data_IF_162581978053
#
_entry.id   IF_162581978053
#
_cell.length_a   1.000
_cell.length_b   1.000
_cell.length_c   1.000
_cell.angle_alpha   90.00
_cell.angle_beta   90.00
_cell.angle_gamma   90.00
#
_symmetry.space_group_name_H-M   'P 1'
#
loop_
_entity.id
_entity.type
_entity.pdbx_description
1 polymer ?
#
# COMPACT_ATOMS: atom_id res chain seq x y z
N UNK A 1 2.48 26.78 -24.45
CA UNK A 1 2.37 25.59 -24.06
C UNK A 1 2.91 25.30 -22.63
N UNK A 2 2.36 25.25 -21.32
CA UNK A 2 2.72 24.97 -20.15
C UNK A 2 3.01 23.65 -20.22
N UNK A 3 4.07 23.42 -19.49
CA UNK A 3 4.62 21.64 -19.15
C UNK A 3 3.39 21.04 -18.38
N UNK A 4 3.20 19.57 -18.84
CA UNK A 4 2.42 18.51 -18.29
C UNK A 4 2.80 18.01 -17.12
N UNK A 5 2.41 17.99 -15.85
CA UNK A 5 2.98 17.61 -14.43
C UNK A 5 2.63 16.14 -14.34
N UNK A 6 3.98 15.19 -14.91
CA UNK A 6 4.16 14.16 -14.21
C UNK A 6 4.17 14.09 -12.94
N UNK A 7 2.91 13.47 -12.27
CA UNK A 7 2.85 13.27 -10.41
C UNK A 7 2.17 12.39 -10.29
N UNK A 8 2.23 11.54 -11.46
CA UNK A 8 1.07 10.66 -10.77
C UNK A 8 2.39 8.74 -10.81
N UNK A 9 3.42 8.78 -11.51
CA UNK A 9 4.74 8.01 -11.36
C UNK A 9 5.01 7.56 -10.13
N UNK A 10 5.57 8.50 -8.88
CA UNK A 10 6.23 7.90 -8.20
C UNK A 10 5.06 6.92 -6.66
N UNK A 11 4.11 7.51 -6.62
CA UNK A 11 3.02 6.86 -5.69
C UNK A 11 2.66 5.33 -5.98
N UNK A 12 2.28 4.92 -7.57
CA UNK A 12 2.21 3.81 -8.03
C UNK A 12 3.46 2.92 -7.68
N UNK A 13 4.54 3.77 -7.86
CA UNK A 13 6.19 2.79 -7.95
C UNK A 13 6.11 2.57 -6.54
N UNK A 14 5.61 3.61 -5.21
CA UNK A 14 6.16 2.79 -3.76
C UNK A 14 5.16 1.90 -3.53
N UNK A 15 4.05 1.89 -4.26
CA UNK A 15 2.84 0.76 -3.53
C UNK A 15 3.23 -0.08 -4.26
N UNK A 16 4.09 -0.27 -5.46
CA UNK A 16 4.46 -1.71 -6.08
C UNK A 16 5.45 -2.34 -5.14
N UNK A 17 6.39 -1.27 -4.72
CA UNK A 17 8.02 -1.56 -3.80
C UNK A 17 7.37 -2.18 -2.35
N UNK A 18 5.85 -1.75 -2.23
CA UNK A 18 5.33 -2.53 -1.01
C UNK A 18 4.61 -3.70 -1.32
N UNK A 19 4.04 -3.99 -2.96
CA UNK A 19 3.60 -5.27 -3.29
C UNK A 19 4.89 -6.20 -3.17
N UNK A 20 5.47 -5.68 -3.40
CA UNK A 20 7.17 -6.69 -3.73
C UNK A 20 7.09 -7.03 -2.36
N UNK A 21 7.38 -6.03 -1.36
CA UNK A 21 7.29 -6.36 0.44
C UNK A 21 6.52 -7.54 1.34
N UNK A 22 5.46 -7.60 0.22
CA UNK A 22 4.74 -8.46 0.69
C UNK A 22 5.03 -9.68 1.24
N UNK A 23 5.62 -10.04 2.18
CA UNK A 23 5.22 -11.50 3.05
C UNK A 23 4.43 -12.30 2.71
N UNK A 24 4.59 -13.78 2.35
CA UNK A 24 3.36 -14.52 2.31
C UNK A 24 3.20 -15.11 3.70
N UNK A 25 1.12 -13.93 3.79
CA UNK A 25 0.94 -14.98 4.89
C UNK A 25 0.70 -16.22 4.67
N UNK A 26 0.82 -17.44 5.49
CA UNK A 26 0.53 -18.27 5.24
C UNK A 26 -0.18 -18.77 6.48
N UNK A 27 -1.39 -19.18 6.22
CA UNK A 27 -2.04 -19.02 7.23
C UNK A 27 -2.02 -20.30 8.10
N UNK A 28 -1.24 -20.07 8.93
CA UNK A 28 -0.63 -21.36 10.00
C UNK A 28 -0.13 -20.90 11.25
N UNK A 29 -0.94 -20.81 12.78
CA UNK A 29 -0.65 -20.16 13.62
C UNK A 29 0.94 -20.35 14.19
N UNK A 30 2.01 -20.27 13.71
CA UNK A 30 2.84 -20.54 13.35
C UNK A 30 4.22 -19.92 13.20
N UNK A 31 3.83 -19.00 12.34
CA UNK A 31 4.52 -17.77 11.50
C UNK A 31 4.79 -16.66 12.30
N UNK A 32 4.45 -16.20 13.51
CA UNK A 32 4.64 -15.06 14.48
C UNK A 32 6.24 -14.62 14.79
N UNK A 33 7.01 -16.17 14.35
CA UNK A 33 8.27 -15.79 14.28
C UNK A 33 9.62 -15.07 13.11
N UNK A 34 8.18 -14.84 11.84
CA UNK A 34 9.04 -14.07 10.87
C UNK A 34 9.14 -12.88 10.35
N UNK A 35 8.45 -12.10 11.76
CA UNK A 35 8.36 -10.74 11.86
C UNK A 35 9.65 -9.81 12.07
N UNK A 36 10.81 -10.54 12.56
CA UNK A 36 11.68 -9.83 12.83
C UNK A 36 13.15 -9.90 11.76
N UNK A 37 12.93 -10.79 10.99
CA UNK A 37 14.62 -10.59 9.91
C UNK A 37 14.58 -10.23 8.37
N UNK A 38 13.74 -9.11 8.26
CA UNK A 38 13.86 -8.34 6.87
C UNK A 38 14.07 -6.82 7.34
N UNK A 39 15.50 -6.54 7.27
CA UNK A 39 15.48 -4.73 7.63
C UNK A 39 14.67 -4.02 5.81
N UNK A 40 14.30 -3.38 6.63
CA UNK A 40 13.66 -2.37 4.98
C UNK A 40 14.68 -2.04 3.78
N UNK A 41 14.76 -2.42 3.38
CA UNK A 41 15.58 -2.04 1.70
C UNK A 41 16.08 -3.08 1.09
N UNK A 42 15.58 -3.54 0.36
CA UNK A 42 16.04 -4.74 -0.74
C UNK A 42 17.40 -3.32 -1.67
N UNK A 43 18.08 -2.90 -0.81
CA UNK A 43 19.50 -2.58 -1.45
C UNK A 43 19.85 -3.67 -2.32
N UNK A 44 20.31 -3.61 -3.54
CA UNK A 44 20.58 -4.96 -4.54
C UNK A 44 21.68 -5.54 -4.23
N UNK A 45 21.85 -6.49 -3.91
CA UNK A 45 22.82 -7.57 -3.15
C UNK A 45 24.28 -7.19 -4.01
N UNK A 46 24.92 -6.04 -3.95
CA UNK A 46 26.49 -6.29 -4.50
C UNK A 46 26.88 -7.58 -3.75
N UNK A 47 27.30 -8.59 -3.95
CA UNK A 47 27.38 -9.51 -3.24
C UNK A 47 29.12 -9.32 -2.11
N UNK A 48 28.08 -9.64 -1.08
CA UNK A 48 29.23 -10.16 0.61
C UNK A 48 28.57 -11.53 0.42
N UNK A 49 29.63 -12.75 1.00
CA UNK A 49 28.96 -13.83 1.13
C UNK A 49 28.55 -13.98 2.49
N UNK A 50 28.13 -13.01 3.18
CA UNK A 50 27.55 -12.65 4.66
C UNK A 50 25.72 -12.34 4.28
N UNK A 51 25.62 -12.18 2.91
CA UNK A 51 24.03 -11.83 2.73
C UNK A 51 23.69 -13.39 2.30
N UNK A 52 24.66 -13.79 1.76
CA UNK A 52 24.08 -15.14 0.82
C UNK A 52 24.01 -16.03 2.44
N UNK A 53 24.85 -15.85 3.05
CA UNK A 53 24.95 -16.80 4.64
C UNK A 53 23.70 -16.31 5.22
N UNK A 54 23.08 -15.61 5.43
CA UNK A 54 21.99 -14.83 5.94
C UNK A 54 20.52 -14.92 4.71
N UNK A 55 20.52 -15.32 3.98
CA UNK A 55 19.77 -16.23 3.19
C UNK A 55 19.47 -17.09 3.24
N UNK A 56 20.85 -18.04 3.56
CA UNK A 56 21.04 -19.69 3.64
C UNK A 56 19.87 -19.97 4.65
N UNK A 57 20.23 -18.77 6.10
CA UNK A 57 19.66 -19.14 7.10
C UNK A 57 18.38 -19.03 7.35
N UNK A 58 18.11 -18.13 6.40
CA UNK A 58 15.98 -17.52 6.28
C UNK A 58 15.66 -19.07 5.64
N UNK A 59 16.08 -19.44 4.85
CA UNK A 59 16.04 -20.45 3.92
C UNK A 59 15.91 -21.66 4.63
N UNK A 60 16.87 -21.95 5.43
CA UNK A 60 16.89 -23.29 6.71
C UNK A 60 15.91 -23.62 7.47
N UNK A 61 15.11 -21.94 8.03
CA UNK A 61 14.11 -22.25 8.51
C UNK A 61 12.72 -22.53 7.61
N UNK A 62 12.53 -22.59 6.38
CA UNK A 62 11.68 -23.14 5.51
C UNK A 62 11.92 -24.55 5.45
N UNK A 63 13.12 -24.52 5.57
CA UNK A 63 13.24 -26.67 5.15
C UNK A 63 12.60 -27.26 6.98
N UNK A 64 13.17 -26.37 8.15
CA UNK A 64 12.05 -27.33 9.39
C UNK A 64 10.65 -27.42 8.93
N UNK A 65 10.02 -27.08 8.04
CA UNK A 65 8.79 -26.78 8.08
C UNK A 65 8.54 -28.45 7.31
N UNK A 66 9.33 -28.40 6.08
CA UNK A 66 9.56 -29.70 5.14
C UNK A 66 10.36 -30.98 5.44
N UNK A 67 11.25 -30.86 6.62
CA UNK A 67 12.13 -32.06 7.14
C UNK A 67 11.73 -32.41 7.98
N UNK A 68 10.18 -31.93 8.48
CA UNK A 68 9.83 -32.83 9.87
C UNK A 68 9.24 -34.07 8.70
N UNK A 69 8.87 -34.10 7.71
CA UNK A 69 8.71 -35.29 7.00
C UNK A 69 9.28 -35.96 6.53
N UNK A 70 10.87 -35.30 5.71
CA UNK A 70 12.04 -36.06 5.83
C UNK A 70 13.02 -36.76 6.69
N UNK A 71 12.96 -35.88 7.84
CA UNK A 71 13.89 -36.26 8.56
C UNK A 71 13.85 -37.57 9.18
N UNK A 72 12.82 -38.44 8.62
CA UNK A 72 12.34 -40.00 9.46
C UNK A 72 12.76 -40.45 8.55
N UNK A 73 13.58 -40.45 7.81
CA UNK A 73 13.98 -41.48 6.87
C UNK A 73 15.52 -40.77 6.42
N UNK A 74 16.51 -40.05 6.67
CA UNK A 74 17.84 -39.62 6.18
C UNK A 74 18.85 -39.69 7.27
N UNK A 75 19.79 -40.91 6.72
CA UNK A 75 21.16 -41.09 7.47
C UNK A 75 21.58 -39.77 7.72
N UNK A 76 22.64 -39.23 9.04
CA UNK A 76 23.07 -37.95 8.98
C UNK A 76 24.14 -37.84 8.01
N UNK A 77 24.61 -38.64 7.62
CA UNK A 77 25.70 -38.81 5.96
C UNK A 77 24.63 -37.76 4.91
N UNK A 78 23.81 -38.34 5.09
CA UNK A 78 23.04 -37.35 3.85
C UNK A 78 22.55 -36.26 3.63
N UNK A 79 22.16 -35.59 4.71
CA UNK A 79 22.35 -34.10 4.92
C UNK A 79 23.65 -33.72 5.10
N UNK A 80 24.51 -33.55 5.95
CA UNK A 80 25.71 -33.01 5.64
C UNK A 80 26.47 -33.41 3.86
N UNK A 81 25.89 -34.09 3.25
CA UNK A 81 26.94 -34.18 2.06
C UNK A 81 25.42 -33.31 1.18
N UNK A 82 24.46 -33.04 1.53
CA UNK A 82 23.51 -31.71 1.12
C UNK A 82 23.74 -30.50 0.98
N UNK A 83 24.19 -30.17 2.65
CA UNK A 83 24.45 -29.43 3.11
C UNK A 83 26.35 -28.82 2.05
N UNK A 84 27.09 -30.20 1.55
CA UNK A 84 28.27 -29.70 0.89
C UNK A 84 27.89 -28.87 -0.11
N UNK A 85 26.60 -30.13 -0.85
CA UNK A 85 26.35 -29.45 -2.17
C UNK A 85 25.74 -27.90 -2.09
N UNK A 86 24.96 -27.43 -1.10
CA UNK A 86 24.24 -26.29 -0.90
C UNK A 86 25.55 -25.16 -0.63
N UNK A 87 26.93 -25.56 0.04
CA UNK A 87 28.24 -24.43 0.39
C UNK A 87 28.43 -24.25 -1.12
N UNK A 88 28.93 -25.47 -1.89
CA UNK A 88 29.43 -25.29 -3.36
C UNK A 88 29.19 -24.54 -3.87
N UNK A 89 27.14 -24.60 -4.28
CA UNK A 89 26.86 -23.53 -4.67
C UNK A 89 26.91 -22.25 -4.21
N UNK A 90 26.55 -21.89 -3.06
CA UNK A 90 27.20 -20.43 -2.46
C UNK A 90 28.55 -19.97 -2.29
N UNK A 91 29.44 -20.89 -2.42
CA UNK A 91 30.84 -20.24 -2.56
C UNK A 91 31.41 -19.48 -4.10
N UNK A 92 30.46 -20.52 -4.80
CA UNK A 92 30.60 -20.20 -6.51
C UNK A 92 29.34 -19.18 -7.07
N UNK A 93 28.63 -19.06 -6.11
CA UNK A 93 27.51 -18.06 -6.75
C UNK A 93 28.34 -16.67 -6.52
N UNK A 94 27.80 -16.21 -8.10
CA UNK A 94 28.29 -14.96 -8.54
C UNK A 94 26.98 -14.17 -9.43
N UNK A 95 26.93 -13.10 -9.27
CA UNK A 95 25.05 -12.67 -9.97
C UNK A 95 25.51 -13.20 -11.18
N UNK A 96 26.37 -13.48 -12.10
CA UNK A 96 26.92 -14.06 -13.36
C UNK A 96 26.92 -15.31 -13.48
N UNK A 97 26.85 -15.90 -12.37
CA UNK A 97 27.74 -17.44 -12.97
C UNK A 97 26.74 -18.33 -11.60
N UNK A 98 25.38 -17.68 -11.13
CA UNK A 98 24.16 -17.93 -10.07
C UNK A 98 23.05 -19.34 -10.53
N UNK A 99 23.36 -18.71 -12.26
CA UNK A 99 22.48 -20.03 -13.21
C UNK A 99 23.04 -21.29 -13.74
N UNK A 100 24.39 -21.64 -13.35
CA UNK A 100 25.05 -22.76 -14.06
C UNK A 100 23.84 -23.70 -13.03
N UNK A 101 23.61 -24.97 -13.88
CA UNK A 101 23.20 -26.68 -13.68
C UNK A 101 24.26 -27.44 -12.96
N UNK A 102 24.08 -28.63 -12.36
CA UNK A 102 24.91 -29.22 -11.73
C UNK A 102 26.34 -29.68 -13.09
N UNK A 103 25.52 -29.74 -14.14
CA UNK A 103 26.35 -30.19 -15.10
C UNK A 103 27.48 -29.22 -15.80
N UNK A 104 27.03 -27.65 -15.89
CA UNK A 104 27.29 -26.94 -16.14
C UNK A 104 28.75 -26.47 -15.12
N UNK A 105 28.55 -26.89 -13.84
CA UNK A 105 29.40 -26.49 -13.02
C UNK A 105 30.14 -27.60 -12.51
N UNK A 106 30.39 -29.11 -12.71
CA UNK A 106 31.39 -29.91 -13.13
C UNK A 106 32.47 -29.90 -14.65
N UNK A 107 31.88 -28.96 -15.32
CA UNK A 107 32.45 -28.46 -16.37
C UNK A 107 33.71 -27.68 -15.96
N UNK A 108 33.30 -27.07 -15.31
CA UNK A 108 33.57 -25.39 -14.94
C UNK A 108 34.67 -25.73 -13.66
N UNK A 109 34.74 -26.84 -12.92
CA UNK A 109 35.33 -27.44 -11.80
C UNK A 109 35.34 -28.83 -11.76
N UNK A 110 36.36 -29.42 -12.32
CA UNK A 110 36.34 -30.95 -12.28
C UNK A 110 36.51 -32.01 -11.30
N UNK A 111 37.05 -31.52 -10.53
CA UNK A 111 37.18 -31.82 -8.75
C UNK A 111 35.96 -32.06 -8.46
N UNK A 112 34.97 -31.58 -8.37
CA UNK A 112 33.91 -31.92 -7.95
C UNK A 112 33.07 -33.31 -8.85
N UNK A 113 33.24 -33.36 -10.06
CA UNK A 113 32.57 -34.87 -10.31
C UNK A 113 32.40 -36.26 -9.92
N UNK A 114 33.00 -36.49 -9.23
CA UNK A 114 33.32 -37.48 -8.19
C UNK A 114 32.45 -37.80 -7.16
N UNK A 115 31.93 -36.34 -6.65
CA UNK A 115 30.79 -36.16 -5.62
C UNK A 115 29.69 -36.78 -5.57
N UNK A 116 28.84 -37.22 -4.51
CA UNK A 116 27.74 -37.76 -4.10
C UNK A 116 26.51 -37.46 -5.33
N UNK A 117 25.26 -37.84 -5.40
CA UNK A 117 24.21 -37.88 -5.85
C UNK A 117 23.47 -37.01 -4.83
N UNK A 118 23.82 -36.80 -3.56
CA UNK A 118 23.23 -36.10 -2.26
C UNK A 118 23.82 -34.70 -2.47
N UNK A 119 24.91 -34.52 -2.83
CA UNK A 119 25.77 -33.31 -2.73
C UNK A 119 25.27 -32.64 -4.06
N UNK A 120 25.38 -33.37 -5.04
CA UNK A 120 24.34 -32.67 -6.24
C UNK A 120 22.84 -32.13 -6.15
N UNK A 121 21.96 -32.84 -5.15
CA UNK A 121 20.81 -32.00 -5.33
C UNK A 121 20.71 -31.35 -3.71
N UNK A 122 21.82 -31.16 -3.28
CA UNK A 122 21.95 -30.29 -2.39
C UNK A 122 22.27 -28.74 -3.27
N UNK A 123 23.28 -28.73 -4.39
CA UNK A 123 23.67 -28.11 -5.08
C UNK A 123 22.34 -26.86 -5.74
N UNK A 124 21.64 -28.42 -6.51
CA UNK A 124 20.59 -27.70 -7.64
C UNK A 124 19.10 -27.37 -6.53
N UNK A 125 19.41 -27.75 -5.23
CA UNK A 125 18.16 -27.05 -4.06
C UNK A 125 18.43 -25.59 -3.94
N UNK A 126 20.09 -25.37 -3.79
CA UNK A 126 20.42 -23.92 -3.54
C UNK A 126 20.40 -23.23 -4.82
N UNK A 127 20.33 -23.55 -6.08
CA UNK A 127 20.67 -22.95 -7.38
C UNK A 127 18.76 -22.46 -7.17
N UNK A 128 18.06 -23.72 -7.76
CA UNK A 128 16.58 -23.14 -7.30
C UNK A 128 15.85 -22.40 -6.34
N UNK A 129 16.45 -22.49 -5.43
CA UNK A 129 16.16 -21.37 -4.24
C UNK A 129 16.47 -19.82 -4.99
N UNK A 130 17.63 -19.83 -5.03
CA UNK A 130 18.47 -18.72 -5.75
C UNK A 130 17.62 -17.84 -6.96
N UNK A 131 16.54 -18.94 -7.96
CA UNK A 131 16.16 -18.48 -9.31
C UNK A 131 15.17 -18.58 -9.16
N UNK A 132 14.43 -19.06 -7.70
CA UNK A 132 12.80 -18.72 -7.40
C UNK A 132 12.86 -17.27 -6.86
N UNK A 133 13.78 -16.66 -5.94
CA UNK A 133 14.00 -14.88 -5.41
C UNK A 133 13.94 -14.58 -6.95
N UNK A 134 14.94 -14.87 -7.86
CA UNK A 134 14.94 -13.70 -9.02
C UNK A 134 14.16 -14.00 -10.12
N UNK A 135 13.12 -14.89 -9.86
CA UNK A 135 11.79 -15.22 -10.37
C UNK A 135 10.49 -14.30 -9.98
N UNK A 136 10.83 -14.50 -8.87
CA UNK A 136 9.98 -13.03 -7.51
C UNK A 136 10.02 -11.24 -7.87
N UNK A 137 11.39 -11.47 -8.07
CA UNK A 137 11.58 -9.88 -8.27
C UNK A 137 11.22 -9.70 -9.56
N UNK A 138 12.02 -10.04 -11.00
CA UNK A 138 11.52 -9.84 -12.37
C UNK A 138 9.80 -9.86 -12.45
N UNK A 139 9.37 -10.96 -11.97
CA UNK A 139 8.01 -10.86 -11.96
C UNK A 139 7.25 -9.69 -11.84
N UNK A 140 7.75 -9.16 -10.51
CA UNK A 140 7.32 -8.40 -9.86
C UNK A 140 7.79 -6.59 -10.63
N UNK A 141 8.92 -7.07 -10.89
CA UNK A 141 9.08 -5.79 -12.03
C UNK A 141 8.35 -5.57 -13.55
N UNK A 142 7.85 -7.27 -14.39
CA UNK A 142 7.31 -7.32 -15.04
C UNK A 142 5.45 -7.05 -14.62
N UNK A 143 5.21 -6.97 -13.84
CA UNK A 143 3.65 -6.72 -13.24
C UNK A 143 3.75 -5.29 -13.35
N UNK A 144 4.57 -4.79 -13.00
CA UNK A 144 4.94 -2.73 -13.23
C UNK A 144 4.89 -2.72 -14.59
N UNK A 145 6.15 -2.88 -15.69
CA UNK A 145 6.17 -2.46 -16.78
C UNK A 145 5.30 -3.01 -17.63
N UNK A 146 4.86 -4.14 -17.62
CA UNK A 146 3.78 -4.18 -18.47
C UNK A 146 2.31 -3.70 -18.03
N UNK A 147 2.54 -3.10 -16.92
CA UNK A 147 0.95 -2.22 -16.93
C UNK A 147 0.25 -3.62 -15.96
N UNK A 148 -0.11 -4.61 -15.57
CA UNK A 148 -0.44 -5.67 -15.15
C UNK A 148 -1.29 -5.42 -13.92
N UNK A 149 -0.51 -4.67 -13.23
CA UNK A 149 -1.20 -3.57 -12.05
C UNK A 149 -2.64 -2.73 -12.06
N UNK A 150 -2.34 -3.10 -13.50
CA UNK A 150 -3.95 -2.38 -13.74
C UNK A 150 -4.88 -2.50 -14.37
N UNK A 151 -4.43 -4.14 -14.83
CA UNK A 151 -5.39 -4.76 -14.75
C UNK A 151 -6.10 -5.71 -14.42
N UNK A 152 -8.07 -5.34 -14.24
CA UNK A 152 -8.91 -5.76 -13.48
C UNK A 152 -9.04 -7.43 -13.21
N UNK A 153 -8.65 -7.79 -14.24
CA UNK A 153 -9.44 -9.37 -14.70
C UNK A 153 -8.19 -9.94 -14.22
N UNK A 154 -8.22 -11.06 -13.15
CA UNK A 154 -7.43 -11.99 -11.67
C UNK A 154 -6.90 -13.24 -13.13
N UNK A 155 -8.04 -13.22 -14.17
CA UNK A 155 -7.62 -14.52 -15.17
C UNK A 155 -6.61 -13.81 -15.88
N UNK A 156 -6.79 -12.96 -16.63
CA UNK A 156 -5.88 -11.68 -17.28
C UNK A 156 -4.80 -11.73 -16.37
N UNK A 157 -4.67 -11.56 -15.50
CA UNK A 157 -3.44 -11.59 -14.67
C UNK A 157 -2.80 -12.79 -14.29
N UNK A 158 -3.33 -13.81 -13.98
CA UNK A 158 -2.76 -15.14 -14.13
C UNK A 158 -2.09 -15.36 -15.50
N UNK A 159 -3.02 -15.76 -16.54
CA UNK A 159 -2.22 -16.17 -17.64
C UNK A 159 -1.35 -14.90 -18.36
N UNK A 160 -0.79 -14.12 -17.89
CA UNK A 160 0.29 -12.98 -18.36
C UNK A 160 1.51 -13.45 -17.39
N UNK A 161 1.31 -13.65 -15.81
CA UNK A 161 2.62 -14.39 -15.13
C UNK A 161 2.42 -15.79 -15.44
N UNK A 162 1.60 -16.63 -16.26
CA UNK A 162 2.34 -17.83 -16.92
C UNK A 162 2.85 -17.74 -18.36
N UNK A 163 2.93 -17.19 -19.18
CA UNK A 163 3.59 -16.62 -20.13
C UNK A 163 5.01 -16.06 -19.95
N UNK A 164 4.90 -15.25 -18.43
CA UNK A 164 6.76 -14.48 -17.92
C UNK A 164 7.05 -16.20 -17.49
N UNK A 165 6.34 -16.83 -16.41
CA UNK A 165 7.09 -17.39 -16.18
C UNK A 165 7.72 -18.97 -17.03
N UNK A 166 6.69 -18.80 -18.68
CA UNK A 166 7.58 -20.09 -19.47
C UNK A 166 8.68 -19.07 -20.32
N UNK A 167 9.07 -17.93 -20.54
CA UNK A 167 10.17 -17.48 -20.73
C UNK A 167 11.17 -17.62 -19.87
N UNK A 168 10.84 -17.34 -18.55
CA UNK A 168 11.72 -17.03 -17.21
C UNK A 168 12.48 -18.60 -17.33
N UNK A 169 11.90 -19.27 -17.33
CA UNK A 169 12.39 -20.92 -17.08
C UNK A 169 13.20 -20.95 -18.75
N UNK A 170 12.96 -20.99 -19.79
CA UNK A 170 13.68 -20.63 -20.78
C UNK A 170 15.13 -20.05 -20.56
N UNK A 171 14.89 -18.80 -20.24
CA UNK A 171 15.92 -17.99 -20.03
C UNK A 171 17.04 -18.59 -18.40
N UNK A 172 16.61 -18.76 -17.64
CA UNK A 172 16.94 -19.50 -16.42
C UNK A 172 17.49 -21.35 -16.47
N UNK A 173 17.65 -21.52 -17.83
CA UNK A 173 17.97 -23.01 -18.42
C UNK A 173 17.59 -24.46 -17.90
N UNK A 174 16.13 -23.71 -17.59
CA UNK A 174 14.79 -24.62 -16.63
C UNK A 174 14.27 -25.12 -17.76
N UNK A 175 14.19 -25.55 -18.96
CA UNK A 175 13.86 -26.69 -19.84
C UNK A 175 13.97 -27.65 -19.51
N UNK A 176 12.52 -28.48 -19.50
CA UNK A 176 12.83 -29.58 -19.54
C UNK A 176 12.97 -30.19 -17.97
N UNK A 177 12.61 -29.75 -16.75
CA UNK A 177 12.81 -29.62 -15.59
C UNK A 177 11.46 -30.52 -14.88
N UNK A 178 10.69 -31.03 -16.15
CA UNK A 178 9.16 -31.86 -15.45
C UNK A 178 10.23 -33.06 -15.98
N UNK A 179 10.81 -33.70 -16.60
CA UNK A 179 11.27 -34.94 -16.68
C UNK A 179 12.23 -35.32 -15.75
N UNK A 180 12.85 -34.21 -14.13
CA UNK A 180 13.43 -34.37 -13.75
C UNK A 180 12.04 -34.17 -12.29
N UNK A 181 12.09 -35.36 -11.63
CA UNK A 181 10.89 -35.40 -10.66
C UNK A 181 11.42 -34.40 -9.56
N UNK A 182 12.64 -34.31 -8.74
CA UNK A 182 13.36 -33.67 -7.77
C UNK A 182 13.18 -32.11 -7.93
N UNK A 183 13.58 -31.52 -9.45
CA UNK A 183 13.18 -30.43 -10.12
C UNK A 183 11.80 -29.73 -10.14
N UNK A 184 11.78 -30.89 -10.71
CA UNK A 184 9.59 -30.27 -10.73
C UNK A 184 8.95 -30.12 -9.65
N UNK A 185 9.28 -30.85 -8.48
CA UNK A 185 8.67 -30.52 -6.81
C UNK A 185 9.10 -29.27 -6.67
N UNK A 186 10.60 -29.56 -6.55
CA UNK A 186 10.81 -27.74 -5.76
C UNK A 186 11.03 -26.88 -6.71
N UNK A 187 10.71 -26.80 -7.62
CA UNK A 187 10.32 -25.34 -8.99
C UNK A 187 9.18 -25.30 -8.51
N UNK A 188 8.15 -26.80 -8.81
CA UNK A 188 6.80 -26.03 -8.37
C UNK A 188 6.48 -25.24 -6.67
N UNK A 189 6.79 -26.00 -6.00
CA UNK A 189 7.00 -25.55 -4.70
C UNK A 189 7.21 -23.89 -4.21
N UNK A 190 8.50 -23.34 -4.97
CA UNK A 190 9.06 -22.26 -4.97
C UNK A 190 8.36 -21.08 -6.11
N UNK A 191 8.13 -21.40 -7.16
CA UNK A 191 8.32 -20.18 -8.32
C UNK A 191 6.68 -20.90 -8.28
N UNK A 192 5.84 -21.70 -7.88
CA UNK A 192 4.03 -21.62 -7.10
C UNK A 192 3.62 -20.52 -6.39
N UNK A 193 4.49 -20.58 -4.81
CA UNK A 193 4.50 -19.68 -4.29
C UNK A 193 4.95 -18.29 -4.87
N UNK A 194 5.88 -18.35 -4.81
CA UNK A 194 6.09 -16.41 -5.59
C UNK A 194 4.95 -15.34 -6.55
N UNK A 195 4.11 -17.09 -7.32
CA UNK A 195 3.57 -16.39 -8.38
C UNK A 195 2.01 -15.90 -7.49
N UNK A 196 1.76 -17.41 -6.54
CA UNK A 196 0.43 -16.60 -5.91
C UNK A 196 0.78 -15.82 -4.56
N UNK A 197 2.19 -15.63 -4.83
CA UNK A 197 2.46 -14.10 -3.94
C UNK A 197 2.16 -12.63 -4.93
N UNK A 198 2.83 -12.70 -5.78
CA UNK A 198 2.75 -11.45 -6.82
C UNK A 198 0.86 -11.13 -7.01
N UNK A 199 0.62 -12.21 -7.23
CA UNK A 199 -1.26 -12.15 -7.61
C UNK A 199 -1.89 -12.13 -6.41
N UNK A 200 -1.54 -12.17 -5.46
CA UNK A 200 -2.14 -11.43 -3.91
C UNK A 200 -1.89 -10.32 -3.87
N UNK A 201 -0.59 -9.92 -4.12
CA UNK A 201 -0.64 -8.44 -4.18
C UNK A 201 -1.15 -7.31 -4.82
N UNK A 202 -0.75 -7.95 -6.17
CA UNK A 202 -1.87 -7.00 -7.21
C UNK A 202 -3.09 -7.07 -6.93
N UNK A 203 -4.22 -8.14 -6.32
CA UNK A 203 -5.33 -7.96 -5.84
C UNK A 203 -5.34 -7.07 -4.55
N UNK A 204 -4.57 -6.93 -3.73
CA UNK A 204 -4.53 -6.15 -2.65
C UNK A 204 -4.46 -4.65 -3.19
N UNK A 205 -3.47 -4.19 -3.95
CA UNK A 205 -3.28 -2.89 -4.49
C UNK A 205 -4.67 -2.53 -5.03
N UNK A 206 -5.33 -3.38 -5.92
CA UNK A 206 -6.66 -3.35 -6.82
C UNK A 206 -7.78 -2.96 -5.88
N UNK A 207 -7.98 -3.81 -4.51
CA UNK A 207 -8.54 -3.35 -3.15
C UNK A 207 -9.06 -2.28 -2.96
N UNK A 208 -7.20 -1.53 -2.34
CA UNK A 208 -6.83 -0.09 -1.98
C UNK A 208 -7.32 0.64 -3.21
N UNK A 209 -7.06 1.02 -4.24
CA UNK A 209 -7.73 1.31 -5.32
C UNK A 209 -8.75 1.91 -5.45
N UNK A 210 -10.09 0.41 -5.44
CA UNK A 210 -11.36 0.71 -5.14
C UNK A 210 -11.40 1.31 -4.34
N UNK A 211 -11.20 1.06 -3.06
CA UNK A 211 -11.74 1.62 -1.96
C UNK A 211 -11.30 3.45 -1.81
N UNK A 212 -10.04 3.74 -2.33
CA UNK A 212 -9.48 5.08 -2.27
C UNK A 212 -10.43 5.85 -3.47
N UNK A 213 -10.80 4.93 -4.74
CA UNK A 213 -12.01 5.74 -5.28
C UNK A 213 -13.42 5.68 -4.92
N UNK A 214 -13.73 5.22 -4.15
CA UNK A 214 -14.90 5.00 -3.33
C UNK A 214 -15.20 6.50 -2.21
N UNK A 215 -14.01 6.13 -1.97
CA UNK A 215 -13.74 7.33 -0.78
C UNK A 215 -13.98 8.55 -1.38
N UNK A 216 -13.04 8.84 -2.53
CA UNK A 216 -13.11 10.11 -3.16
C UNK A 216 -14.89 10.62 -3.45
N UNK A 217 -15.24 9.13 -4.15
CA UNK A 217 -16.23 9.68 -5.16
C UNK A 217 -17.63 9.90 -4.34
N UNK A 218 -17.82 9.16 -2.67
CA UNK A 218 -19.03 9.22 -1.95
C UNK A 218 -18.32 10.88 -0.94
N UNK A 219 -16.80 11.29 -1.02
CA UNK A 219 -16.55 12.40 -0.58
C UNK A 219 -17.10 13.68 -1.62
N UNK A 220 -16.87 13.38 -2.29
CA UNK A 220 -17.88 14.27 -3.81
C UNK A 220 -18.66 14.64 -3.62
N UNK A 221 -19.35 13.39 -3.31
CA UNK A 221 -21.50 13.14 -3.49
C UNK A 221 -21.63 13.99 -2.20
N UNK A 222 -20.85 13.64 -1.13
CA UNK A 222 -21.66 14.47 0.02
C UNK A 222 -20.87 15.93 -0.48
N UNK A 223 -20.18 16.46 -0.98
CA UNK A 223 -20.01 17.58 -0.20
C UNK A 223 -20.92 18.48 -1.75
N UNK A 224 -21.37 17.69 -2.80
CA UNK A 224 -22.15 17.87 -4.16
C UNK A 224 -23.69 18.15 -3.09
N UNK A 225 -23.95 17.71 -2.17
CA UNK A 225 -25.37 17.09 -1.51
C UNK A 225 -25.81 18.48 -0.89
N UNK A 226 -24.41 18.81 -0.07
CA UNK A 226 -24.53 19.92 1.15
C UNK A 226 -24.81 21.19 -0.43
N UNK A 227 -23.56 21.11 -1.34
CA UNK A 227 -23.63 22.50 -1.80
C UNK A 227 -24.97 23.02 -2.97
N UNK A 228 -25.94 21.45 -2.45
CA UNK A 228 -27.18 21.83 -3.21
C UNK A 228 -28.33 22.01 -2.44
N UNK A 229 -27.90 21.68 -1.33
CA UNK A 229 -28.70 22.03 -0.35
C UNK A 229 -28.70 23.79 0.00
N UNK A 230 -27.56 24.01 0.19
CA UNK A 230 -27.40 25.40 0.52
C UNK A 230 -27.21 26.43 -0.82
N UNK A 231 -27.73 26.04 -1.70
CA UNK A 231 -27.22 26.55 -3.16
C UNK A 231 -28.46 27.44 -3.10
N UNK A 232 -28.87 28.96 -3.42
CA UNK A 232 -29.94 29.58 -3.19
C UNK A 232 -30.81 29.45 -4.00
N UNK A 233 -30.72 29.24 -5.25
CA UNK A 233 -31.80 28.83 -6.35
C UNK A 233 -32.22 27.42 -6.59
N UNK A 234 -31.23 26.22 -5.70
CA UNK A 234 -32.25 24.81 -5.70
C UNK A 234 -32.70 24.61 -4.34
N UNK A 235 -31.77 24.41 -3.20
CA UNK A 235 -31.94 23.46 -2.06
C UNK A 235 -32.52 25.17 -0.87
N UNK A 236 -32.20 26.81 -1.30
CA UNK A 236 -32.20 27.81 -0.60
C UNK A 236 -32.10 27.77 1.20
N UNK A 237 -31.16 26.42 1.42
CA UNK A 237 -31.21 26.12 3.00
C UNK A 237 -30.24 26.90 3.28
N UNK A 238 -30.81 27.77 4.94
CA UNK A 238 -29.59 28.61 5.41
C UNK A 238 -29.65 28.48 7.29
N UNK A 239 -28.41 28.70 7.81
CA UNK A 239 -28.55 28.07 9.29
C UNK A 239 -29.05 29.45 10.34
N UNK A 240 -29.43 30.75 8.79
CA UNK A 240 -29.57 31.99 9.51
C UNK A 240 -31.02 32.35 10.44
N UNK A 241 -31.87 30.98 10.24
CA UNK A 241 -32.82 31.08 10.82
C UNK A 241 -32.83 30.28 11.71
N UNK A 242 -33.30 30.69 13.71
CA UNK A 242 -33.04 29.52 14.62
C UNK A 242 -34.05 28.95 14.58
N UNK A 243 -35.19 29.21 14.05
CA UNK A 243 -36.38 28.35 14.01
C UNK A 243 -36.29 27.13 13.01
N UNK A 244 -35.57 27.46 12.09
CA UNK A 244 -35.41 26.05 10.58
C UNK A 244 -33.61 25.92 10.88
N UNK A 245 -33.02 26.38 12.12
CA UNK A 245 -31.60 25.41 12.10
C UNK A 245 -31.57 23.98 12.53
N UNK A 246 -32.09 23.51 13.46
CA UNK A 246 -32.53 21.93 13.89
C UNK A 246 -33.08 21.05 12.36
N UNK A 247 -34.00 22.04 11.95
CA UNK A 247 -34.33 21.03 10.48
C UNK A 247 -33.79 21.08 9.60
N UNK A 248 -32.83 21.80 9.29
CA UNK A 248 -31.41 21.98 8.40
C UNK A 248 -30.51 21.23 8.71
N UNK A 249 -30.04 20.64 10.01
CA UNK A 249 -29.08 19.71 10.62
C UNK A 249 -29.33 18.83 10.12
N UNK A 250 -30.67 18.67 10.25
CA UNK A 250 -31.50 16.87 10.41
C UNK A 250 -30.97 16.87 8.56
N UNK A 251 -31.78 17.69 8.03
CA UNK A 251 -31.47 17.16 6.72
C UNK A 251 -30.24 16.74 5.89
N UNK A 252 -29.44 17.75 6.18
CA UNK A 252 -27.99 17.32 5.97
C UNK A 252 -27.26 16.23 6.47
N UNK A 253 -27.50 16.35 7.44
CA UNK A 253 -26.99 14.68 8.85
C UNK A 253 -27.45 13.66 7.77
N UNK A 254 -29.00 13.71 7.13
CA UNK A 254 -29.49 12.70 6.56
C UNK A 254 -29.07 12.68 5.67
N UNK A 255 -28.44 13.94 4.43
CA UNK A 255 -27.95 13.60 3.10
C UNK A 255 -26.72 12.66 3.15
N UNK A 256 -25.57 13.42 4.02
CA UNK A 256 -24.35 12.62 4.70
C UNK A 256 -24.60 11.59 4.72
N UNK A 257 -25.62 10.61 5.58
CA UNK A 257 -26.02 9.09 6.21
C UNK A 257 -26.23 8.39 5.43
N UNK A 258 -27.30 8.77 4.42
CA UNK A 258 -27.25 7.88 2.93
C UNK A 258 -26.17 7.94 2.12
N UNK A 259 -25.17 8.57 2.13
CA UNK A 259 -23.96 8.52 1.16
C UNK A 259 -22.97 7.66 2.20
N UNK A 260 -23.14 7.44 3.28
CA UNK A 260 -22.06 6.97 4.24
C UNK A 260 -22.47 5.87 3.91
N UNK A 261 -23.77 5.36 3.83
CA UNK A 261 -24.62 3.58 4.00
C UNK A 261 -24.16 3.42 2.89
N UNK A 262 -24.41 4.43 1.47
CA UNK A 262 -24.52 2.82 0.78
C UNK A 262 -22.68 3.31 0.30
N UNK A 263 -21.39 3.88 0.58
CA UNK A 263 -20.10 3.57 1.10
C UNK A 263 -19.93 2.93 1.48
N UNK A 264 -20.38 1.97 2.80
CA UNK A 264 -20.76 1.28 3.37
C UNK A 264 -20.92 -0.19 2.84
N UNK A 265 -22.02 -0.12 2.66
CA UNK A 265 -22.63 -1.32 1.73
C UNK A 265 -21.92 -1.90 -0.08
N UNK A 266 -21.14 -0.62 -0.24
CA UNK A 266 -20.01 -0.84 -1.25
C UNK A 266 -18.60 -1.48 -0.37
N UNK A 267 -18.63 -1.85 0.43
CA UNK A 267 -17.73 -2.44 1.60
C UNK A 267 -16.37 -1.46 1.86
N UNK A 268 -17.02 0.12 2.25
CA UNK A 268 -16.05 0.36 2.86
C UNK A 268 -16.15 0.16 4.59
N UNK A 269 -14.90 0.03 5.08
CA UNK A 269 -14.85 -0.26 6.92
C UNK A 269 -15.42 0.90 7.10
N UNK A 270 -15.19 0.97 8.57
CA UNK A 270 -16.81 1.36 9.40
C UNK A 270 -15.71 2.97 9.77
N UNK A 271 -14.21 2.37 10.14
CA UNK A 271 -13.52 3.65 10.25
C UNK A 271 -13.10 4.63 9.38
N UNK A 272 -13.23 3.64 7.94
CA UNK A 272 -13.37 4.55 6.60
C UNK A 272 -14.22 5.33 6.39
N UNK A 273 -16.00 4.68 6.26
CA UNK A 273 -16.89 5.66 6.67
C UNK A 273 -16.77 6.74 8.20
N UNK A 274 -15.97 6.59 9.05
CA UNK A 274 -16.41 7.45 10.13
C UNK A 274 -15.49 8.85 9.33
N UNK A 275 -13.96 8.11 9.32
CA UNK A 275 -12.83 9.20 8.46
C UNK A 275 -13.73 10.19 7.29
N UNK A 276 -14.49 9.54 6.10
CA UNK A 276 -15.18 10.36 5.28
C UNK A 276 -16.22 11.36 5.82
N UNK A 277 -16.98 10.74 6.64
CA UNK A 277 -18.10 12.10 7.32
C UNK A 277 -17.18 13.01 8.12
N UNK A 278 -16.15 13.04 8.29
CA UNK A 278 -15.30 14.20 9.45
C UNK A 278 -14.74 14.86 8.32
N UNK A 279 -14.16 14.30 7.13
CA UNK A 279 -13.83 14.94 5.98
C UNK A 279 -14.65 15.57 5.80
N UNK A 280 -15.97 15.32 4.75
CA UNK A 280 -16.80 15.60 4.81
C UNK A 280 -17.73 17.04 5.40
N UNK A 281 -17.89 16.84 6.66
CA UNK A 281 -18.09 17.80 7.97
C UNK A 281 -17.37 18.85 7.57
N UNK A 282 -15.63 18.71 8.10
CA UNK A 282 -14.78 19.55 7.40
C UNK A 282 -15.01 20.91 6.49
N UNK A 283 -15.12 19.85 5.15
CA UNK A 283 -14.99 20.57 3.65
C UNK A 283 -16.39 21.41 3.60
N UNK A 284 -17.87 20.80 4.10
CA UNK A 284 -18.56 22.03 4.06
C UNK A 284 -18.73 23.11 5.12
N UNK A 285 -18.18 22.87 6.35
CA UNK A 285 -17.25 24.14 7.35
C UNK A 285 -17.10 25.07 6.80
N UNK A 286 -15.42 24.55 6.04
CA UNK A 286 -14.73 25.38 5.65
C UNK A 286 -14.97 26.31 4.62
N UNK A 287 -15.92 26.10 3.48
CA UNK A 287 -16.76 26.67 2.65
C UNK A 287 -17.51 27.95 3.52
N UNK A 288 -18.17 27.49 4.52
CA UNK A 288 -18.33 28.52 5.31
C UNK A 288 -17.40 29.52 5.61
N UNK A 289 -16.44 29.04 6.76
CA UNK A 289 -15.52 29.41 7.39
C UNK A 289 -14.63 30.46 6.15
N UNK A 290 -14.26 30.30 5.04
CA UNK A 290 -13.84 30.69 4.03
C UNK A 290 -14.85 32.39 3.20
N UNK A 291 -15.91 32.37 3.52
CA UNK A 291 -17.07 33.20 3.34
C UNK A 291 -17.24 34.31 4.78
N UNK A 292 -16.49 33.56 5.78
CA UNK A 292 -16.20 34.46 6.91
C UNK A 292 -17.67 34.41 7.96
N UNK A 293 -18.67 33.18 7.47
CA UNK A 293 -19.69 32.73 8.23
C UNK A 293 -19.23 31.41 9.26
N UNK A 294 -19.00 32.04 10.31
CA UNK A 294 -18.00 30.89 11.45
C UNK A 294 -19.52 30.15 12.10
N UNK A 295 -20.37 30.79 12.40
CA UNK A 295 -21.81 30.58 13.21
C UNK A 295 -22.11 29.10 12.05
N UNK A 296 -22.68 29.41 10.97
CA UNK A 296 -23.06 28.47 10.34
C UNK A 296 -22.24 27.18 10.18
N UNK A 297 -20.46 27.36 9.93
CA UNK A 297 -19.54 26.58 10.12
C UNK A 297 -19.72 25.64 11.58
N UNK A 298 -20.32 26.31 12.57
CA UNK A 298 -20.17 25.72 14.14
C UNK A 298 -21.62 24.69 13.92
N UNK A 299 -22.18 25.21 13.15
CA UNK A 299 -23.99 24.55 12.89
C UNK A 299 -23.32 22.73 12.14
N UNK A 300 -22.63 22.96 11.53
CA UNK A 300 -22.20 21.94 10.51
C UNK A 300 -21.52 20.90 11.44
N UNK A 301 -20.57 21.38 12.24
CA UNK A 301 -19.90 20.76 13.48
C UNK A 301 -20.24 20.21 14.16
N UNK A 302 -21.68 20.77 14.67
CA UNK A 302 -22.10 20.21 16.24
C UNK A 302 -22.82 18.91 15.27
N UNK A 303 -23.24 18.68 13.84
CA UNK A 303 -23.68 17.43 13.60
C UNK A 303 -22.53 16.26 13.39
N UNK A 304 -21.00 16.55 14.05
CA UNK A 304 -20.48 15.70 14.96
C UNK A 304 -21.20 14.67 16.19
N UNK A 305 -21.62 15.54 16.61
CA UNK A 305 -22.44 14.57 18.01
C UNK A 305 -23.27 13.99 17.27
N UNK A 306 -24.02 14.05 16.79
CA UNK A 306 -25.44 13.94 16.02
C UNK A 306 -25.60 12.33 14.91
N UNK A 307 -24.67 12.74 14.05
CA UNK A 307 -23.93 11.51 13.38
C UNK A 307 -23.36 10.22 14.45
N UNK A 308 -23.90 8.83 14.67
CA UNK A 308 -23.17 7.98 15.14
C UNK A 308 -22.81 6.93 13.75
N UNK A 309 -21.94 6.47 14.02
CA UNK A 309 -21.31 5.07 13.30
C UNK A 309 -21.38 3.80 14.91
N UNK A 310 -22.50 2.66 14.50
CA UNK A 310 -22.29 1.90 15.58
C UNK A 310 -22.85 2.46 16.78
N UNK A 311 -23.57 3.08 16.76
CA UNK A 311 -23.93 3.87 18.14
C UNK A 311 -23.16 4.54 18.72
N UNK A 312 -21.53 4.69 18.40
CA UNK A 312 -21.02 6.24 18.94
C UNK A 312 -20.29 7.04 18.00
N UNK A 313 -21.22 8.39 18.44
CA UNK A 313 -20.54 9.62 17.69
C UNK A 313 -19.32 10.00 16.89
N UNK A 314 -19.40 10.65 16.24
CA UNK A 314 -18.32 11.22 15.33
C UNK A 314 -17.29 12.00 15.88
N UNK A 315 -17.57 12.64 17.12
CA UNK A 315 -16.97 14.06 18.32
C UNK A 315 -16.23 13.08 18.69
N UNK A 316 -16.44 11.18 19.56
CA UNK A 316 -15.63 11.02 20.05
C UNK A 316 -14.54 10.64 19.39
N UNK A 317 -13.96 10.97 18.54
CA UNK A 317 -13.00 10.06 17.75
C UNK A 317 -12.34 11.25 17.96
N UNK A 318 -10.68 10.34 17.81
CA UNK A 318 -9.69 11.45 18.16
C UNK A 318 -9.31 12.35 17.01
N UNK A 319 -9.48 12.47 15.65
CA UNK A 319 -9.58 12.53 14.80
C UNK A 319 -10.30 14.18 14.48
N UNK A 320 -11.75 13.83 15.16
CA UNK A 320 -12.57 15.20 15.20
C UNK A 320 -11.68 16.25 16.22
N UNK A 321 -11.16 15.60 17.59
CA UNK A 321 -10.58 17.04 18.87
C UNK A 321 -9.95 17.15 17.99
N UNK A 322 -8.64 16.69 17.29
CA UNK A 322 -7.54 17.53 16.24
C UNK A 322 -8.08 18.14 15.07
N UNK A 323 -8.95 18.11 14.38
CA UNK A 323 -9.55 18.75 13.31
C UNK A 323 -10.48 20.17 13.93
N UNK A 324 -10.71 19.75 15.21
CA UNK A 324 -11.14 20.83 15.82
C UNK A 324 -10.75 22.01 16.68
N UNK A 325 -9.34 21.91 16.72
CA UNK A 325 -8.25 22.26 17.40
C UNK A 325 -7.89 23.50 15.88
N UNK A 326 -7.63 22.59 15.04
CA UNK A 326 -7.04 23.27 13.52
C UNK A 326 -7.81 24.22 13.58
N UNK A 327 -9.09 24.22 13.14
CA UNK A 327 -10.10 25.37 13.06
C UNK A 327 -10.03 26.06 13.46
N UNK A 328 -10.11 26.07 15.51
CA UNK A 328 -10.37 27.21 15.92
C UNK A 328 -9.19 27.82 16.07
N UNK A 329 -7.89 27.81 16.28
CA UNK A 329 -6.51 28.02 15.46
C UNK A 329 -6.29 29.00 14.78
N UNK A 330 -7.40 28.09 12.89
CA UNK A 330 -7.28 28.80 11.74
C UNK A 330 -7.90 30.45 12.16
N UNK A 331 -9.30 29.93 12.69
CA UNK A 331 -10.04 30.78 12.63
C UNK A 331 -9.65 31.93 13.56
N UNK A 332 -8.72 32.06 14.91
CA UNK A 332 -8.05 32.85 15.42
C UNK A 332 -7.32 33.71 14.79
N UNK A 333 -6.51 33.16 13.99
CA UNK A 333 -5.21 33.51 12.81
C UNK A 333 -6.04 35.02 11.68
N UNK A 334 -7.29 34.27 11.23
CA UNK A 334 -7.68 35.08 10.54
C UNK A 334 -8.36 36.29 11.00
N UNK A 335 -9.07 35.71 12.26
CA UNK A 335 -9.47 37.54 13.16
C UNK A 335 -8.26 38.22 13.58
N UNK A 336 -7.46 37.93 13.76
CA UNK A 336 -6.05 38.60 14.11
C UNK A 336 -5.31 39.55 13.10
N UNK A 337 -5.63 38.88 11.98
CA UNK A 337 -5.44 39.41 10.64
C UNK A 337 -6.27 40.15 10.27
N UNK A 338 -7.21 40.47 10.09
CA UNK A 338 -8.68 41.44 10.05
C UNK A 338 -8.13 42.24 10.95
N UNK A 339 -8.44 42.16 12.55
CA UNK A 339 -7.92 43.48 13.59
C UNK A 339 -6.69 44.73 12.82
N UNK A 340 -6.43 43.74 12.44
CA UNK A 340 -5.06 44.58 12.26
C UNK A 340 -4.78 45.22 10.82
N UNK A 341 -5.40 44.32 9.64
CA UNK A 341 -5.81 45.36 8.44
C UNK A 341 -6.68 46.33 8.71
N UNK A 342 -7.98 45.94 9.66
CA UNK A 342 -8.88 47.66 10.23
C UNK A 342 -8.10 48.45 10.52
N UNK A 343 -7.15 47.97 11.45
CA UNK A 343 -6.19 49.08 12.12
C UNK A 343 -5.36 49.83 11.64
N UNK A 344 -5.09 49.23 10.27
CA UNK A 344 -3.86 49.71 9.87
C UNK A 344 -4.97 50.85 8.08
N UNK A 345 -6.27 50.61 8.11
CA UNK A 345 -6.81 51.27 7.43
C UNK A 345 -7.59 52.20 8.27
N UNK A 346 -7.48 52.17 9.10
CA UNK A 346 -7.92 53.40 10.16
C UNK A 346 -6.64 54.16 10.37
N UNK A 347 -5.71 53.76 10.60
CA UNK A 347 -4.54 54.40 10.54
C UNK A 347 -4.37 55.46 9.10
N UNK A 348 -4.76 54.57 8.31
CA UNK A 348 -4.49 55.60 7.14
C UNK A 348 -5.57 56.52 7.20
N UNK A 349 -6.62 56.32 6.70
CA UNK A 349 -7.73 56.88 6.94
C UNK A 349 -7.41 58.48 7.61
N UNK A 350 -7.40 58.03 9.42
CA UNK A 350 -6.28 59.38 9.90
C UNK A 350 -5.87 60.60 9.40
N UNK A 351 -4.30 59.78 8.63
CA UNK A 351 -3.44 60.37 8.27
C UNK A 351 -4.09 61.19 7.40
N UNK A 352 -4.89 60.76 6.46
CA UNK A 352 -5.89 61.48 5.13
C UNK A 352 -6.28 62.77 5.43
N UNK A 353 -7.01 62.59 7.00
CA UNK A 353 -7.88 63.81 7.43
C UNK A 353 -6.86 64.93 7.82
N UNK A 354 -6.14 64.08 8.51
CA UNK A 354 -4.81 65.44 8.89
C UNK A 354 -4.29 65.65 8.25
N UNK A 355 -3.74 65.23 7.00
CA UNK A 355 -3.72 66.14 5.75
C UNK A 355 -4.02 67.24 5.34
N UNK A 356 -5.82 66.95 5.01
CA UNK A 356 -6.92 67.78 4.86
C UNK A 356 -6.92 69.01 5.41
N UNK A 357 -6.98 68.78 6.96
CA UNK A 357 -7.14 69.52 7.57
C UNK A 357 -6.03 70.66 7.91
N UNK A 358 -4.23 70.70 7.35
CA UNK A 358 -3.44 71.04 7.33
C UNK A 358 -3.30 71.71 6.23
N UNK A 359 -3.98 71.57 5.22
CA UNK A 359 -4.25 72.22 3.91
C UNK A 359 -5.13 73.20 3.95
N UNK A 360 -5.92 73.23 5.22
CA UNK A 360 -7.11 74.29 4.97
C UNK A 360 -6.12 75.49 6.42
#
# INVERSE_FOLDING_TARGET
MPPVKQSSQPTIRKQLESVVQFRPTINSGSLSSFTGAYPGKVERPVGTGAQLKNLANSLSVFDKSLSGYLEKRLDKQVEEEAAQGFNIFNENASPTKNQMDWKQHIEAYPEHAGLSPYVQRGYEKARLNTLALDFQNRAAEYAYTSGLINEKDPGKRSQALDKFEVEYRKQAGLDGYENNLFLAEHYSAHIGQAKQAILGGLSKVQVEQNQALLKQNSLALMTKEAQTLFHPLVGGRSFDNPDTCAAVRAELGSKLMNVARDASNNGLMDSDVRGLLLDALYNITDSFDEKGDYDSGDEVIALADELTINGVPLSASLGFAKKKETREMHIHAKMQQKLQEDYQTLQHQGRQLLCLLSSL
#
